data_IF_942519210612
#
_entry.id   IF_942519210612
#
_cell.length_a   1.000
_cell.length_b   1.000
_cell.length_c   1.000
_cell.angle_alpha   90.00
_cell.angle_beta   90.00
_cell.angle_gamma   90.00
#
_symmetry.space_group_name_H-M   'P 1'
#
loop_
_entity.id
_entity.type
_entity.pdbx_description
1 polymer ?
#
# COMPACT_ATOMS: atom_id res chain seq x y z
N UNK A 1 6.02 -16.21 18.63
CA UNK A 1 4.94 -16.08 17.75
C UNK A 1 3.70 -14.55 18.04
N UNK A 2 3.82 -13.25 17.55
CA UNK A 2 2.61 -12.21 17.95
C UNK A 2 1.16 -13.04 18.40
N UNK A 3 0.64 -12.65 19.49
CA UNK A 3 -1.00 -12.85 19.24
C UNK A 3 -1.68 -12.12 18.11
N UNK A 4 -2.32 -12.99 17.31
CA UNK A 4 -3.37 -12.27 16.30
C UNK A 4 -4.26 -11.21 16.86
N UNK A 5 -5.07 -11.52 17.71
CA UNK A 5 -5.70 -10.39 18.32
C UNK A 5 -5.17 -9.36 18.54
N UNK A 6 -4.09 -9.48 19.43
CA UNK A 6 -3.32 -7.82 20.05
C UNK A 6 -2.91 -6.98 18.36
N UNK A 7 -2.72 -8.13 17.50
CA UNK A 7 -2.08 -7.38 15.83
C UNK A 7 -3.38 -6.60 15.48
N UNK A 8 -4.64 -7.31 15.46
CA UNK A 8 -5.79 -6.70 15.32
C UNK A 8 -6.80 -5.55 15.84
N UNK A 9 -6.02 -5.74 17.20
CA UNK A 9 -6.38 -4.25 18.37
C UNK A 9 -5.28 -3.34 17.54
N UNK A 10 -4.24 -3.50 17.63
CA UNK A 10 -3.24 -2.33 17.32
C UNK A 10 -3.46 -1.79 16.16
N UNK A 11 -4.33 -2.41 14.78
CA UNK A 11 -4.12 -1.99 13.48
C UNK A 11 -6.19 -1.11 13.80
N UNK A 12 -6.93 -1.55 14.51
CA UNK A 12 -8.27 -0.91 15.39
C UNK A 12 -7.87 0.72 16.02
N UNK A 13 -6.69 0.45 16.73
CA UNK A 13 -6.38 1.72 17.26
C UNK A 13 -5.60 2.64 16.52
N UNK A 14 -4.77 2.06 16.00
CA UNK A 14 -3.79 3.14 15.43
C UNK A 14 -4.08 3.99 13.80
N UNK A 15 -5.67 3.27 13.31
CA UNK A 15 -6.16 3.89 12.12
C UNK A 15 -7.63 4.25 12.55
N UNK A 16 -7.86 4.04 13.66
CA UNK A 16 -9.45 5.40 14.61
C UNK A 16 -9.96 6.47 14.04
N UNK A 17 -8.81 6.90 13.87
CA UNK A 17 -8.85 8.56 13.70
C UNK A 17 -8.17 8.90 12.47
N UNK A 18 -8.23 7.73 11.28
CA UNK A 18 -7.83 8.06 10.13
C UNK A 18 -9.04 9.32 9.32
N UNK A 19 -8.34 10.20 9.00
CA UNK A 19 -9.51 10.88 8.49
C UNK A 19 -9.89 9.89 6.47
N UNK A 20 -11.01 10.25 6.42
CA UNK A 20 -11.41 9.89 4.80
C UNK A 20 -11.25 10.71 4.08
N UNK A 21 -10.31 10.72 2.99
CA UNK A 21 -10.49 11.52 1.69
C UNK A 21 -11.83 11.50 1.32
N UNK A 22 -12.17 13.14 0.63
CA UNK A 22 -13.67 12.97 0.02
C UNK A 22 -13.83 12.25 -1.47
N UNK A 23 -14.32 12.01 -2.07
CA UNK A 23 -14.68 10.68 -3.34
C UNK A 23 -13.99 11.25 -4.06
N UNK A 24 -13.88 12.83 -4.67
CA UNK A 24 -13.04 13.09 -5.59
C UNK A 24 -11.60 12.76 -5.30
N UNK A 25 -10.92 12.75 -4.45
CA UNK A 25 -9.68 12.65 -3.70
C UNK A 25 -9.15 10.87 -3.55
N UNK A 26 -10.27 9.80 -4.15
CA UNK A 26 -9.88 8.35 -3.46
C UNK A 26 -9.09 7.90 -4.94
N UNK A 27 -8.96 8.26 -5.96
CA UNK A 27 -8.04 8.06 -7.23
C UNK A 27 -6.91 8.93 -7.40
N UNK A 28 -5.44 8.18 -7.55
CA UNK A 28 -3.79 8.53 -7.36
C UNK A 28 -3.97 8.34 -8.89
N UNK A 29 -4.59 7.40 -9.59
CA UNK A 29 -4.22 7.48 -11.10
C UNK A 29 -5.41 7.61 -11.66
N UNK A 30 -4.93 8.44 -12.62
CA UNK A 30 -6.35 8.93 -14.33
C UNK A 30 -6.34 8.08 -15.18
N UNK A 31 -5.00 7.43 -15.54
CA UNK A 31 -4.60 6.83 -16.61
C UNK A 31 -5.11 5.80 -17.15
N UNK A 32 -6.08 5.94 -18.40
CA UNK A 32 -7.30 5.05 -18.19
C UNK A 32 -8.24 4.63 -17.59
N UNK A 33 -9.13 3.62 -17.87
CA UNK A 33 -10.52 3.23 -17.30
C UNK A 33 -10.43 2.92 -15.83
N UNK A 34 -9.43 1.82 -15.62
CA UNK A 34 -9.27 0.57 -14.75
C UNK A 34 -9.04 1.41 -13.22
N UNK A 35 -8.78 2.29 -12.94
CA UNK A 35 -8.20 3.38 -12.00
C UNK A 35 -9.42 3.45 -11.26
N UNK A 36 -9.71 4.09 -12.39
CA UNK A 36 -11.90 4.67 -11.62
C UNK A 36 -12.63 3.31 -11.39
N UNK A 37 -12.30 2.38 -12.34
CA UNK A 37 -13.27 1.09 -12.32
C UNK A 37 -13.11 0.60 -10.68
N UNK A 38 -11.54 0.63 -10.24
CA UNK A 38 -11.11 0.10 -9.34
C UNK A 38 -11.51 0.76 -7.97
N UNK A 39 -11.77 1.96 -7.91
CA UNK A 39 -11.69 2.38 -6.70
C UNK A 39 -13.30 3.11 -6.70
N UNK A 40 -13.99 2.69 -7.82
CA UNK A 40 -15.39 3.34 -7.71
C UNK A 40 -16.24 2.22 -6.30
N UNK A 41 -15.77 1.03 -6.37
CA UNK A 41 -17.00 0.44 -4.81
C UNK A 41 -16.79 1.02 -3.57
N UNK A 42 -15.33 2.24 -3.17
CA UNK A 42 -15.42 2.68 -2.55
C UNK A 42 -15.66 4.25 -2.15
N UNK A 43 -16.52 4.50 -3.13
CA UNK A 43 -17.16 5.89 -3.35
C UNK A 43 -18.25 5.74 -2.09
N UNK A 44 -18.70 7.32 -1.33
CA UNK A 44 -19.71 7.00 -0.47
C UNK A 44 -19.20 5.96 1.01
N UNK A 45 -18.67 5.35 1.28
CA UNK A 45 -17.67 4.49 1.80
C UNK A 45 -17.34 5.12 3.18
N UNK A 46 -18.64 5.75 4.11
CA UNK A 46 -17.71 6.43 5.20
C UNK A 46 -16.86 5.99 6.23
N UNK A 47 -17.13 4.75 6.57
CA UNK A 47 -15.80 4.10 7.92
C UNK A 47 -15.68 2.73 6.72
N UNK A 48 -14.26 2.72 6.59
CA UNK A 48 -14.06 1.43 6.24
C UNK A 48 -13.64 0.18 7.03
N UNK A 49 -14.22 -0.02 8.29
CA UNK A 49 -14.41 -1.05 9.06
C UNK A 49 -15.81 -1.97 8.88
N UNK A 50 -16.34 -1.20 8.08
CA UNK A 50 -18.14 -1.63 7.23
C UNK A 50 -17.82 -2.24 6.21
N UNK A 51 -16.64 -1.99 5.47
CA UNK A 51 -16.34 -2.90 4.11
C UNK A 51 -16.58 -4.55 4.50
N UNK A 52 -17.52 -5.46 3.56
CA UNK A 52 -17.12 -6.43 3.43
C UNK A 52 -15.96 -7.10 2.38
N UNK A 53 -15.10 -8.33 3.32
CA UNK A 53 -14.33 -8.71 2.57
C UNK A 53 -14.40 -9.29 1.24
N UNK A 54 -15.38 -9.41 1.06
CA UNK A 54 -15.78 -10.05 -0.78
C UNK A 54 -15.50 -8.73 -1.47
N UNK A 55 -16.32 -7.60 -0.84
CA UNK A 55 -15.72 -5.93 -2.13
C UNK A 55 -14.13 -5.87 -2.27
N UNK A 56 -13.60 -6.17 -0.87
CA UNK A 56 -12.07 -5.56 -0.90
C UNK A 56 -11.27 -7.02 -1.62
N UNK A 57 -11.94 -8.66 -1.50
CA UNK A 57 -11.00 -9.19 -2.61
C UNK A 57 -11.53 -9.37 -4.11
N UNK A 58 -12.71 -8.76 -4.44
CA UNK A 58 -13.00 -8.57 -5.66
C UNK A 58 -12.44 -7.14 -6.20
N UNK A 59 -11.76 -6.34 -5.47
CA UNK A 59 -11.56 -4.66 -5.61
C UNK A 59 -9.63 -5.15 -5.35
N UNK A 60 -9.67 -6.27 -5.95
CA UNK A 60 -7.93 -6.50 -5.28
C UNK A 60 -6.69 -5.49 -6.16
N UNK A 61 -7.04 -4.78 -7.15
CA UNK A 61 -6.20 -4.15 -7.96
C UNK A 61 -6.53 -2.35 -6.87
N UNK A 62 -7.35 -2.23 -5.97
CA UNK A 62 -7.89 -0.89 -5.98
C UNK A 62 -6.56 -0.04 -4.88
N UNK A 63 -5.63 -0.68 -4.28
CA UNK A 63 -4.68 -0.53 -3.38
C UNK A 63 -3.81 0.39 -4.23
N UNK A 64 -3.50 -0.44 -5.71
CA UNK A 64 -2.49 0.32 -6.31
C UNK A 64 -3.02 1.35 -6.91
N UNK A 65 -4.01 2.13 -6.99
CA UNK A 65 -4.98 3.08 -7.45
C UNK A 65 -5.33 3.98 -6.81
N UNK A 66 -5.81 3.79 -6.01
CA UNK A 66 -5.69 4.91 -4.35
C UNK A 66 -4.98 6.21 -4.61
N UNK A 67 -5.33 6.96 -4.18
CA UNK A 67 -4.57 8.53 -3.67
C UNK A 67 -3.81 7.83 -2.26
N UNK A 68 -3.06 9.05 -2.22
CA UNK A 68 -2.14 8.40 -0.59
C UNK A 68 -3.38 8.22 0.26
N UNK A 69 -4.02 9.27 0.25
CA UNK A 69 -4.99 9.17 1.08
C UNK A 69 -6.04 7.92 1.04
N UNK A 70 -6.56 8.12 0.28
CA UNK A 70 -7.56 6.40 -0.18
C UNK A 70 -6.30 5.14 0.46
N UNK A 71 -5.73 5.73 0.11
CA UNK A 71 -4.44 4.22 -0.03
C UNK A 71 -4.33 4.13 1.77
N UNK A 72 -3.94 4.96 2.58
CA UNK A 72 -3.77 5.36 4.10
C UNK A 72 -5.15 5.02 4.98
N UNK A 73 -6.52 5.12 4.19
CA UNK A 73 -7.55 5.36 4.95
C UNK A 73 -8.20 3.70 4.73
N UNK A 74 -8.40 3.12 3.42
CA UNK A 74 -8.48 2.05 3.33
C UNK A 74 -7.92 0.83 3.72
N UNK A 75 -6.43 1.05 3.89
CA UNK A 75 -5.82 -0.27 4.36
C UNK A 75 -5.96 -0.77 5.35
N UNK A 76 -6.32 -0.62 6.29
CA UNK A 76 -6.33 -1.59 7.56
C UNK A 76 -7.96 -2.35 7.58
N UNK A 77 -8.83 -2.26 6.36
CA UNK A 77 -9.90 -2.91 5.76
C UNK A 77 -8.98 -4.00 5.28
N UNK A 78 -8.41 -4.00 4.54
CA UNK A 78 -7.40 -5.39 4.13
C UNK A 78 -6.80 -5.62 4.78
N UNK A 79 -5.85 -5.31 5.84
CA UNK A 79 -5.40 -5.91 6.79
C UNK A 79 -5.70 -7.12 8.16
N UNK A 80 -7.01 -6.33 8.26
CA UNK A 80 -8.21 -7.21 8.84
C UNK A 80 -8.47 -8.47 8.49
N UNK A 81 -8.77 -7.93 6.84
CA UNK A 81 -9.77 -9.56 6.25
C UNK A 81 -8.58 -10.48 5.76
N UNK A 82 -7.35 -9.77 5.50
CA UNK A 82 -6.23 -10.73 5.14
C UNK A 82 -5.75 -11.76 6.71
N UNK A 83 -6.10 -10.87 7.88
CA UNK A 83 -5.73 -11.64 9.28
C UNK A 83 -6.38 -12.60 9.18
N UNK A 84 -7.86 -11.95 8.77
CA UNK A 84 -8.86 -13.03 9.04
C UNK A 84 -9.29 -14.49 8.44
N UNK A 85 -8.02 -14.16 7.27
CA UNK A 85 -8.00 -14.94 6.06
C UNK A 85 -9.31 -15.39 5.21
N UNK A 86 -9.84 -14.08 5.00
CA UNK A 86 -11.00 -14.15 4.12
C UNK A 86 -10.53 -13.28 2.34
N UNK A 87 -9.34 -12.83 2.29
CA UNK A 87 -8.90 -12.44 0.77
C UNK A 87 -8.55 -14.40 0.61
N UNK A 88 -8.14 -13.88 -0.92
CA UNK A 88 -7.49 -14.78 -2.00
C UNK A 88 -7.01 -14.33 -2.93
N UNK A 89 -7.96 -12.94 -3.50
CA UNK A 89 -6.73 -12.41 -4.59
C UNK A 89 -5.69 -11.51 -4.10
N UNK A 90 -6.93 -10.19 -3.33
CA UNK A 90 -5.33 -9.51 -2.68
C UNK A 90 -4.77 -9.92 -1.67
N UNK A 91 -3.54 -8.31 -1.89
CA UNK A 91 -2.18 -9.39 -1.47
C UNK A 91 -2.08 -7.97 -0.49
N UNK A 92 -2.06 -7.57 1.05
CA UNK A 92 -1.78 -6.71 1.27
C UNK A 92 -0.31 -6.43 1.74
N UNK A 93 0.07 -7.89 1.72
CA UNK A 93 1.62 -8.19 1.99
C UNK A 93 2.49 -7.60 1.17
N UNK A 94 2.13 -7.99 -0.30
CA UNK A 94 2.32 -7.39 -1.63
C UNK A 94 2.77 -6.09 -1.66
N UNK A 95 1.39 -5.05 -1.48
CA UNK A 95 1.64 -3.43 -1.38
C UNK A 95 2.49 -3.21 -0.25
N UNK A 96 2.77 -4.09 0.68
CA UNK A 96 3.67 -3.20 1.63
C UNK A 96 5.24 -3.33 1.70
N UNK A 97 5.53 -4.90 0.86
CA UNK A 97 7.00 -5.22 0.93
C UNK A 97 7.20 -4.83 -0.50
N UNK A 98 6.42 -4.23 -1.62
CA UNK A 98 7.12 -4.08 -3.07
C UNK A 98 7.87 -2.97 -3.03
N UNK A 99 8.81 -3.52 -4.14
CA UNK A 99 10.11 -2.51 -4.06
C UNK A 99 11.22 -1.89 -2.87
N UNK A 100 11.55 -3.41 -1.86
CA UNK A 100 12.42 -3.27 -0.64
C UNK A 100 13.41 -4.10 -0.97
N UNK A 101 13.24 -5.68 -1.81
CA UNK A 101 14.35 -6.33 -1.99
C UNK A 101 14.21 -6.69 -3.99
N UNK A 102 15.25 -7.04 -4.46
CA UNK A 102 15.71 -7.00 -5.55
C UNK A 102 15.99 -8.83 -5.55
N UNK A 103 14.99 -9.48 -6.94
CA UNK A 103 15.02 -10.55 -7.51
C UNK A 103 15.37 -10.49 -8.61
N UNK A 104 16.32 -11.68 -9.37
CA UNK A 104 16.64 -11.91 -10.17
C UNK A 104 16.14 -12.99 -11.37
N UNK A 105 15.23 -12.70 -12.31
CA UNK A 105 14.42 -13.13 -12.81
C UNK A 105 15.43 -13.67 -14.40
N UNK A 106 14.75 -14.72 -14.63
CA UNK A 106 15.05 -15.78 -15.77
C UNK A 106 14.15 -15.61 -17.12
N UNK A 107 14.54 -14.86 -18.22
CA UNK A 107 13.83 -13.97 -19.24
C UNK A 107 14.29 -15.38 -20.15
N UNK A 108 13.47 -16.10 -20.98
CA UNK A 108 13.48 -16.66 -22.17
C UNK A 108 13.78 -15.30 -23.64
N UNK A 109 14.74 -15.65 -24.38
CA UNK A 109 14.39 -14.56 -25.61
C UNK A 109 15.22 -15.19 -27.07
N UNK A 110 14.73 -16.20 -27.08
CA UNK A 110 14.99 -16.72 -28.39
C UNK A 110 15.37 -18.54 -28.12
N UNK A 111 16.70 -18.34 -28.54
CA UNK A 111 17.48 -19.29 -28.40
C UNK A 111 18.37 -19.06 -27.44
N UNK A 112 18.68 -17.60 -26.68
CA UNK A 112 19.18 -17.49 -25.52
C UNK A 112 18.35 -17.34 -24.26
N UNK A 113 19.37 -17.02 -22.70
CA UNK A 113 18.18 -16.83 -21.52
C UNK A 113 19.39 -15.78 -21.29
N UNK A 114 18.77 -15.03 -20.45
CA UNK A 114 19.42 -13.57 -19.63
C UNK A 114 18.46 -13.34 -18.53
N UNK A 115 19.60 -13.24 -17.64
CA UNK A 115 19.31 -12.40 -16.76
C UNK A 115 18.57 -11.34 -16.23
N UNK A 116 17.37 -10.71 -15.55
CA UNK A 116 17.25 -9.45 -15.25
C UNK A 116 17.10 -9.19 -13.78
N UNK A 117 17.34 -8.27 -13.11
CA UNK A 117 17.28 -7.82 -11.85
C UNK A 117 16.07 -7.10 -12.21
N UNK A 118 14.64 -7.09 -11.13
CA UNK A 118 13.79 -6.53 -10.87
C UNK A 118 13.20 -6.48 -9.38
N UNK A 119 12.46 -5.13 -8.82
CA UNK A 119 12.34 -4.86 -7.48
C UNK A 119 13.34 -3.39 -7.45
N UNK A 120 13.74 -3.43 -6.15
CA UNK A 120 14.46 -1.94 -5.54
C UNK A 120 15.07 -1.40 -6.34
N UNK A 121 15.87 -1.93 -7.20
CA UNK A 121 17.09 -1.13 -8.20
C UNK A 121 16.17 -0.85 -9.65
N UNK A 122 15.05 -1.45 -9.82
CA UNK A 122 14.67 -1.27 -11.46
C UNK A 122 14.10 -0.27 -10.91
N UNK A 123 14.22 0.68 -12.21
CA UNK A 123 13.19 2.16 -12.85
C UNK A 123 12.06 1.75 -13.03
N UNK A 124 11.08 2.59 -12.33
CA UNK A 124 9.91 2.40 -12.59
C UNK A 124 9.73 3.45 -14.19
N UNK A 125 8.72 3.46 -14.86
CA UNK A 125 8.58 3.97 -15.76
C UNK A 125 9.11 4.76 -16.14
N UNK A 126 10.28 5.52 -16.68
CA UNK A 126 11.02 6.89 -17.19
C UNK A 126 10.17 7.83 -17.19
N UNK A 127 9.31 8.12 -18.71
CA UNK A 127 8.18 8.86 -18.60
C UNK A 127 7.14 9.47 -17.79
N UNK A 128 7.00 8.53 -16.82
CA UNK A 128 5.71 8.76 -16.29
C UNK A 128 6.53 9.55 -15.01
N UNK A 129 7.32 8.53 -14.10
CA UNK A 129 8.27 9.03 -12.87
C UNK A 129 9.49 9.85 -12.60
N UNK A 130 10.05 10.43 -14.21
CA UNK A 130 11.83 10.28 -13.83
C UNK A 130 12.69 9.07 -13.77
N UNK A 131 13.34 9.35 -13.29
CA UNK A 131 14.32 8.30 -13.39
C UNK A 131 14.41 8.01 -11.90
N UNK A 132 13.34 7.89 -11.24
CA UNK A 132 12.90 7.14 -10.19
C UNK A 132 12.82 5.64 -10.17
N UNK A 133 13.85 4.83 -8.68
CA UNK A 133 13.19 3.14 -8.69
C UNK A 133 12.28 3.09 -8.06
N UNK A 134 12.00 1.54 -8.16
CA UNK A 134 10.84 1.28 -7.09
C UNK A 134 11.37 1.27 -5.43
N UNK A 135 12.51 1.05 -5.22
CA UNK A 135 12.67 1.78 -3.81
C UNK A 135 12.13 3.57 -3.53
N UNK A 136 12.36 4.09 -4.23
CA UNK A 136 12.00 5.51 -4.14
C UNK A 136 10.73 6.00 -4.11
N UNK A 137 9.99 5.20 -5.20
CA UNK A 137 8.51 4.91 -5.60
C UNK A 137 7.62 4.84 -4.46
N UNK A 138 7.55 3.16 -3.94
CA UNK A 138 7.86 2.82 -2.39
C UNK A 138 7.45 3.45 -1.39
N UNK A 139 9.09 3.84 -1.45
CA UNK A 139 9.34 4.90 -0.03
C UNK A 139 8.45 6.10 -0.11
N UNK A 140 8.02 6.66 -1.38
CA UNK A 140 6.83 7.52 -1.23
C UNK A 140 5.72 7.68 -0.90
N UNK A 141 5.09 6.77 -1.68
CA UNK A 141 4.41 5.96 -1.78
C UNK A 141 2.97 6.06 -0.32
N UNK A 142 4.50 4.96 0.51
CA UNK A 142 4.08 4.75 2.18
C UNK A 142 4.78 6.08 3.11
N UNK A 143 5.03 6.98 2.67
CA UNK A 143 5.32 7.88 3.83
C UNK A 143 3.98 8.07 4.24
N UNK A 144 3.31 8.32 3.65
CA UNK A 144 1.77 9.04 4.34
C UNK A 144 1.84 8.58 5.68
N UNK A 145 2.05 7.26 6.28
CA UNK A 145 1.74 6.92 7.48
C UNK A 145 2.19 7.39 8.49
N UNK A 146 1.77 7.30 9.98
CA UNK A 146 1.71 7.95 11.12
C UNK A 146 2.38 7.33 11.68
N UNK A 147 3.76 7.64 12.69
CA UNK A 147 4.22 6.59 13.62
C UNK A 147 3.31 5.49 14.39
N UNK A 148 2.23 5.71 14.53
CA UNK A 148 1.29 4.47 15.42
C UNK A 148 0.85 4.19 13.91
N UNK A 149 0.65 4.53 13.38
CA UNK A 149 0.14 3.29 11.68
C UNK A 149 1.16 2.54 11.34
N UNK A 150 2.44 3.19 11.21
CA UNK A 150 3.30 2.31 10.81
C UNK A 150 3.90 1.14 11.90
N UNK A 151 3.83 1.59 12.92
CA UNK A 151 3.74 0.19 14.08
C UNK A 151 2.71 -0.36 14.18
N UNK A 152 1.77 -0.17 13.32
CA UNK A 152 0.59 -1.09 13.45
C UNK A 152 0.89 -2.08 12.14
N UNK A 153 1.18 -1.59 10.90
CA UNK A 153 1.60 -2.50 10.06
C UNK A 153 2.84 -3.01 9.85
N UNK A 154 3.81 -2.84 10.66
CA UNK A 154 5.03 -3.44 11.04
C UNK A 154 4.54 -4.61 12.00
N UNK A 155 4.09 -4.14 13.17
CA UNK A 155 3.03 -5.52 13.87
C UNK A 155 2.18 -6.73 12.94
N UNK A 156 1.61 -6.09 12.05
CA UNK A 156 1.10 -6.83 11.07
C UNK A 156 2.20 -7.66 10.22
N UNK A 157 3.02 -7.23 9.66
CA UNK A 157 4.11 -7.92 8.65
C UNK A 157 5.23 -9.02 9.34
N UNK A 158 5.68 -8.37 10.52
CA UNK A 158 6.20 -9.71 11.72
C UNK A 158 5.37 -10.82 12.21
N UNK A 159 4.24 -10.67 12.23
CA UNK A 159 2.92 -11.41 12.35
C UNK A 159 3.13 -12.69 11.20
N UNK A 160 2.92 -11.81 9.84
CA UNK A 160 2.71 -12.41 8.72
C UNK A 160 3.77 -13.66 8.83
N UNK A 161 4.94 -12.83 8.32
CA UNK A 161 6.44 -13.63 8.87
C UNK A 161 6.35 -14.82 9.51
N UNK A 162 6.26 -14.42 10.65
CA UNK A 162 5.90 -15.50 11.61
C UNK A 162 5.22 -16.75 11.22
N UNK A 163 3.67 -16.49 10.62
CA UNK A 163 2.84 -17.43 10.73
C UNK A 163 3.54 -18.73 9.73
N UNK A 164 4.49 -17.81 8.59
CA UNK A 164 4.91 -19.07 7.13
C UNK A 164 3.75 -18.91 6.32
N UNK A 165 3.10 -17.77 6.54
CA UNK A 165 1.96 -18.21 4.90
C UNK A 165 2.34 -17.19 4.33
N UNK A 166 1.51 -18.02 3.12
CA UNK A 166 1.27 -17.27 1.58
C UNK A 166 3.02 -17.54 0.77
N UNK A 167 3.65 -18.12 1.14
CA UNK A 167 5.35 -18.06 0.03
C UNK A 167 5.81 -16.79 -0.18
N UNK A 168 4.94 -16.17 0.06
CA UNK A 168 6.22 -14.49 0.63
C UNK A 168 7.46 -15.60 1.67
N UNK A 169 8.47 -14.69 0.57
CA UNK A 169 9.69 -15.00 1.43
C UNK A 169 10.20 -14.06 2.43
N UNK A 170 10.34 -14.85 3.92
CA UNK A 170 10.39 -13.88 4.83
C UNK A 170 11.59 -12.78 4.74
N UNK A 171 12.49 -13.11 3.87
CA UNK A 171 13.57 -12.31 3.61
C UNK A 171 12.54 -11.03 2.74
N UNK A 172 11.69 -10.96 2.17
CA UNK A 172 11.10 -9.83 1.15
C UNK A 172 10.34 -8.86 2.67
N UNK A 173 9.55 -9.35 3.49
CA UNK A 173 9.28 -9.46 4.69
C UNK A 173 10.30 -8.39 5.68
N UNK A 174 11.44 -8.92 5.83
CA UNK A 174 12.67 -8.45 6.82
C UNK A 174 13.11 -7.28 6.02
N UNK A 175 13.09 -7.75 4.82
CA UNK A 175 13.96 -6.47 3.86
C UNK A 175 13.04 -5.30 3.89
N UNK A 176 11.68 -4.58 3.67
CA UNK A 176 10.98 -3.48 4.20
C UNK A 176 10.95 -3.27 5.66
N UNK A 177 10.59 -4.34 6.54
CA UNK A 177 10.58 -3.70 7.95
C UNK A 177 12.37 -3.02 8.62
N UNK A 178 12.99 -3.66 8.15
CA UNK A 178 14.30 -2.90 8.00
C UNK A 178 14.99 -1.63 7.53
N UNK A 179 14.23 -1.92 5.76
CA UNK A 179 14.94 -0.38 5.05
C UNK A 179 13.51 0.12 5.56
N UNK A 180 12.44 0.08 5.97
CA UNK A 180 11.19 1.44 6.26
C UNK A 180 10.65 1.02 7.11
N UNK A 181 9.68 0.16 7.73
CA UNK A 181 8.95 0.41 8.64
C UNK A 181 9.24 0.58 9.99
N UNK A 182 10.31 -0.27 10.46
CA UNK A 182 10.96 0.41 11.72
C UNK A 182 11.20 1.43 12.08
N UNK A 183 12.15 2.20 11.01
CA UNK A 183 12.29 3.40 11.16
C UNK A 183 11.37 4.23 11.14
N UNK A 184 9.84 3.85 10.08
CA UNK A 184 8.82 4.81 10.64
C UNK A 184 7.83 4.66 11.62
N UNK A 185 8.01 3.65 12.12
CA UNK A 185 7.36 3.32 13.45
C UNK A 185 7.88 4.31 14.65
N UNK A 186 9.61 4.33 14.28
CA UNK A 186 10.21 5.02 15.52
C UNK A 186 10.19 6.48 15.23
N UNK A 187 10.17 7.33 14.42
CA UNK A 187 10.74 8.69 13.64
C UNK A 187 9.68 8.95 12.66
N UNK A 188 8.47 8.18 12.44
CA UNK A 188 7.17 9.06 11.33
C UNK A 188 6.54 10.03 11.78
N UNK A 189 5.89 10.73 10.97
CA UNK A 189 5.53 11.86 11.04
C UNK A 189 4.15 12.05 12.08
N UNK A 190 3.69 13.08 12.82
CA UNK A 190 2.55 13.44 13.10
C UNK A 190 1.35 13.23 12.16
N UNK A 191 0.15 12.80 13.30
CA UNK A 191 -1.43 13.24 12.57
C UNK A 191 -1.33 14.71 11.91
N UNK A 192 -0.89 15.48 12.39
CA UNK A 192 -0.85 16.79 11.77
C UNK A 192 0.21 17.16 10.37
N UNK A 193 0.98 16.65 10.50
CA UNK A 193 2.31 16.49 9.45
C UNK A 193 1.93 15.64 8.39
N UNK A 194 1.03 14.81 8.42
CA UNK A 194 -0.12 13.77 7.08
C UNK A 194 -1.27 14.63 6.78
N UNK A 195 -1.59 15.19 7.84
CA UNK A 195 -3.03 15.83 7.26
C UNK A 195 -2.84 17.63 6.52
N UNK A 196 -1.62 18.00 6.86
CA UNK A 196 -1.02 19.04 6.00
C UNK A 196 -0.28 18.38 4.47
N UNK A 197 -0.15 17.46 4.48
CA UNK A 197 0.36 16.64 3.38
C UNK A 197 -0.40 16.21 2.15
N UNK A 198 -1.60 15.81 3.17
CA UNK A 198 -2.42 15.57 2.02
C UNK A 198 -3.56 16.23 1.74
N UNK A 199 -3.84 17.41 2.25
CA UNK A 199 -4.35 18.73 1.70
C UNK A 199 -3.55 18.87 0.19
N UNK A 200 -2.07 19.17 0.51
CA UNK A 200 -1.34 19.60 -1.15
C UNK A 200 -1.69 18.61 -1.81
N UNK A 201 -1.90 17.00 -1.63
CA UNK A 201 -2.49 16.23 -2.62
C UNK A 201 -3.60 16.07 -3.14
N UNK A 202 -4.38 16.64 -2.30
CA UNK A 202 -6.12 16.70 -2.63
C UNK A 202 -5.90 18.44 -3.71
N UNK A 203 -5.21 18.98 -3.46
CA UNK A 203 -4.96 20.41 -4.46
C UNK A 203 -4.52 19.42 -5.52
N UNK A 204 -3.26 19.18 -5.63
CA UNK A 204 -2.90 18.53 -7.06
C UNK A 204 -3.90 17.87 -7.87
N UNK A 205 -4.23 16.91 -6.81
CA UNK A 205 -5.16 15.82 -7.77
C UNK A 205 -6.71 17.01 -8.05
N UNK A 206 -6.50 18.13 -7.66
CA UNK A 206 -7.95 18.71 -8.49
C UNK A 206 -7.49 19.57 -9.63
N UNK A 207 -6.59 19.68 -9.60
CA UNK A 207 -5.82 20.74 -10.91
C UNK A 207 -5.46 19.01 -12.21
N UNK A 208 -5.37 18.00 -11.74
CA UNK A 208 -5.04 16.91 -12.74
C UNK A 208 -6.73 16.51 -13.31
N UNK A 209 -7.74 16.89 -12.43
CA UNK A 209 -9.01 16.42 -13.11
C UNK A 209 -9.52 17.30 -13.95
N UNK A 210 -9.40 18.39 -13.43
CA UNK A 210 -10.20 19.74 -13.90
C UNK A 210 -9.48 20.04 -15.26
N UNK A 211 -8.50 19.46 -15.68
CA UNK A 211 -7.37 19.45 -17.30
C UNK A 211 -8.54 18.29 -18.53
N UNK A 212 -8.48 17.62 -17.77
CA UNK A 212 -9.56 16.34 -18.28
C UNK A 212 -11.06 16.77 -18.79
N UNK A 213 -11.55 18.46 -18.84
CA UNK A 213 -13.03 18.15 -19.23
C UNK A 213 -13.19 18.42 -20.20
#
# INVERSE_FOLDING_TARGET
>A
MRDKQRVIEHIRQAFRDTERPGDAFLQGSHEGREPGESVAPFMGVADWSQLAPVILDASYTALSFFSEGGFRYFLPAYLLADLEERLQTADPVFQLTNGFSDKKVTLPAGSCVYEKTIGKSAFVNPQRYGAMTWHDHARCQLSVFTREEAGAIAAYLEYKRDAGRHGLNAEEINATLDGFWRDRAANGPTQQAVREHLKEEAECLRDIGGNNG
#
